data_IF_588003491199
#
_entry.id   IF_588003491199
#
_cell.length_a   1.000
_cell.length_b   1.000
_cell.length_c   1.000
_cell.angle_alpha   90.00
_cell.angle_beta   90.00
_cell.angle_gamma   90.00
#
_symmetry.space_group_name_H-M   'P 1'
#
loop_
_entity.id
_entity.type
_entity.pdbx_description
1 polymer ?
#
# COMPACT_ATOMS: atom_id res chain seq x y z
N UNK A 1 16.71 64.41 -32.50
CA UNK A 1 17.03 63.25 -31.38
C UNK A 1 16.00 63.24 -30.02
N UNK A 2 14.93 62.34 -30.59
CA UNK A 2 13.57 62.73 -29.23
C UNK A 2 13.50 61.04 -29.27
N UNK A 3 13.24 60.37 -30.70
CA UNK A 3 13.06 58.84 -30.72
C UNK A 3 14.21 57.66 -30.23
N UNK A 4 15.42 58.35 -29.45
CA UNK A 4 16.08 57.69 -28.69
C UNK A 4 15.68 57.57 -27.36
N UNK A 5 14.73 58.34 -26.91
CA UNK A 5 14.42 58.36 -25.38
C UNK A 5 13.38 57.34 -25.39
N UNK A 6 12.17 57.23 -25.79
CA UNK A 6 11.25 56.18 -26.09
C UNK A 6 11.59 55.07 -25.91
N UNK A 7 12.56 54.62 -26.74
CA UNK A 7 13.07 52.92 -26.48
C UNK A 7 13.93 52.99 -25.65
N UNK A 8 14.55 53.62 -25.13
CA UNK A 8 15.70 53.49 -23.90
C UNK A 8 14.44 53.03 -22.11
N UNK A 9 13.22 54.02 -22.83
CA UNK A 9 12.31 53.70 -21.48
C UNK A 9 11.35 52.77 -21.63
N UNK A 10 11.26 52.29 -22.81
CA UNK A 10 10.70 50.80 -23.11
C UNK A 10 10.99 49.62 -23.01
N UNK A 11 12.42 49.82 -23.07
CA UNK A 11 13.33 48.91 -22.68
C UNK A 11 13.47 48.70 -21.14
N UNK A 12 13.78 49.96 -20.53
CA UNK A 12 13.83 49.85 -18.94
C UNK A 12 12.47 49.27 -18.43
N UNK A 13 11.38 49.60 -18.75
CA UNK A 13 10.25 49.12 -18.23
C UNK A 13 10.60 47.67 -18.57
N UNK A 14 10.85 46.93 -19.81
CA UNK A 14 10.37 45.36 -19.63
C UNK A 14 11.63 44.63 -19.09
N UNK A 15 12.87 45.43 -18.50
CA UNK A 15 13.58 45.05 -17.45
C UNK A 15 13.24 45.16 -16.20
N UNK A 16 12.48 45.87 -15.65
CA UNK A 16 11.83 46.01 -14.81
C UNK A 16 10.67 44.87 -14.47
N UNK A 17 9.88 44.90 -15.77
CA UNK A 17 9.13 44.14 -15.48
C UNK A 17 9.72 42.07 -15.50
N UNK A 18 10.63 42.03 -16.52
CA UNK A 18 11.23 40.92 -16.34
C UNK A 18 11.72 40.55 -14.75
N UNK A 19 12.54 41.15 -14.17
CA UNK A 19 12.88 41.30 -13.03
C UNK A 19 11.95 41.00 -12.13
N UNK A 20 11.08 41.73 -12.10
CA UNK A 20 9.66 41.65 -11.03
C UNK A 20 9.10 40.17 -10.83
N UNK A 21 9.13 39.39 -12.91
CA UNK A 21 8.62 38.26 -12.68
C UNK A 21 9.75 37.21 -12.41
N UNK A 22 11.04 37.48 -12.44
CA UNK A 22 12.14 36.81 -11.47
C UNK A 22 11.88 36.67 -9.59
N UNK A 23 11.71 38.04 -9.47
CA UNK A 23 11.13 37.89 -8.15
C UNK A 23 10.07 37.08 -7.72
N UNK A 24 9.42 37.30 -8.83
CA UNK A 24 8.06 36.65 -8.10
C UNK A 24 8.29 34.72 -8.26
N UNK A 25 9.15 34.33 -9.45
CA UNK A 25 9.25 32.50 -9.74
C UNK A 25 10.08 32.23 -8.51
N UNK A 26 10.92 33.43 -8.21
CA UNK A 26 11.84 33.23 -6.86
C UNK A 26 11.28 32.75 -5.61
N UNK A 27 10.02 33.66 -5.38
CA UNK A 27 9.13 33.61 -4.35
C UNK A 27 8.24 32.39 -3.91
N UNK A 28 8.43 31.48 -5.01
CA UNK A 28 7.68 30.42 -5.12
C UNK A 28 8.35 29.61 -4.23
N UNK A 29 7.59 29.01 -2.57
CA UNK A 29 8.66 27.85 -2.21
C UNK A 29 8.05 26.62 -2.19
N UNK A 30 9.26 25.87 -2.77
CA UNK A 30 8.82 24.16 -2.72
C UNK A 30 7.88 23.95 -2.06
N UNK A 31 7.07 23.29 -2.36
CA UNK A 31 5.64 22.51 -1.61
C UNK A 31 6.58 21.24 -0.57
N UNK A 32 6.43 21.43 0.53
CA UNK A 32 6.87 20.43 1.27
C UNK A 32 6.16 18.97 0.65
N UNK A 33 6.74 18.18 0.04
CA UNK A 33 6.22 16.74 -0.23
C UNK A 33 6.30 16.04 1.02
N UNK A 34 5.30 16.14 1.67
CA UNK A 34 5.07 14.99 2.52
C UNK A 34 5.58 13.30 1.95
N UNK A 35 6.37 12.71 2.33
CA UNK A 35 6.61 11.60 1.02
C UNK A 35 5.60 10.50 2.40
N UNK A 36 4.85 9.42 2.03
CA UNK A 36 4.25 8.65 2.32
C UNK A 36 5.01 7.85 2.47
N UNK A 37 5.37 7.16 3.56
CA UNK A 37 6.67 6.18 3.65
C UNK A 37 5.76 5.27 4.95
N UNK A 38 5.87 3.78 4.62
CA UNK A 38 5.89 3.10 5.84
C UNK A 38 6.52 1.61 6.12
N UNK A 39 6.94 0.92 7.42
CA UNK A 39 7.20 0.30 7.03
C UNK A 39 7.05 -1.44 8.14
N UNK A 40 6.97 -2.58 8.42
CA UNK A 40 6.71 -3.55 8.99
C UNK A 40 7.60 -3.53 10.37
N UNK A 41 7.18 -3.01 11.61
CA UNK A 41 7.89 -3.23 12.66
C UNK A 41 8.11 -4.51 13.25
N UNK A 42 6.75 -5.55 13.05
CA UNK A 42 6.34 -6.82 13.26
C UNK A 42 6.03 -7.43 12.32
N UNK A 43 6.14 -8.32 12.29
CA UNK A 43 5.23 -9.98 11.13
C UNK A 43 5.31 -10.85 11.87
N UNK A 44 3.65 -11.51 12.51
CA UNK A 44 4.16 -12.43 13.64
C UNK A 44 3.60 -13.67 12.27
N UNK A 45 3.70 -14.36 12.23
CA UNK A 45 3.00 -16.14 11.86
C UNK A 45 2.92 -16.68 12.67
N UNK A 46 2.01 -17.45 12.57
CA UNK A 46 1.54 -18.77 13.63
C UNK A 46 0.54 -20.06 11.78
N UNK A 47 1.49 -20.73 12.44
CA UNK A 47 1.28 -22.13 11.37
C UNK A 47 0.54 -23.18 12.11
N UNK A 48 -0.67 -23.41 11.81
CA UNK A 48 -1.78 -24.71 12.67
C UNK A 48 -2.05 -25.85 11.96
N UNK A 49 -0.80 -26.92 11.88
CA UNK A 49 -1.33 -28.15 11.00
C UNK A 49 -1.76 -29.11 11.42
N UNK A 50 -2.79 -29.24 10.71
CA UNK A 50 -4.22 -30.87 10.74
C UNK A 50 -4.05 -31.68 10.29
N UNK A 51 -4.39 -32.49 10.57
CA UNK A 51 -4.30 -34.18 10.45
C UNK A 51 -4.68 -34.37 9.14
N UNK A 52 -5.06 -33.78 8.72
CA UNK A 52 -5.57 -34.17 7.22
C UNK A 52 -4.55 -33.75 5.96
N UNK A 53 -2.88 -32.83 6.41
CA UNK A 53 -1.79 -32.35 5.75
C UNK A 53 -2.51 -30.97 5.13
N UNK A 54 -3.24 -30.64 5.62
CA UNK A 54 -3.93 -28.61 5.21
C UNK A 54 -3.24 -28.02 6.94
N UNK A 55 -3.04 -26.50 7.06
CA UNK A 55 -2.80 -26.03 7.64
C UNK A 55 -3.26 -24.32 7.94
N UNK A 56 -3.72 -24.05 8.90
CA UNK A 56 -4.33 -22.65 8.92
C UNK A 56 -3.25 -21.66 9.16
N UNK A 57 -2.87 -20.62 8.53
CA UNK A 57 -2.29 -19.82 8.84
C UNK A 57 -3.17 -18.24 9.60
N UNK A 58 -2.58 -17.59 10.43
CA UNK A 58 -2.85 -16.70 10.93
C UNK A 58 -1.56 -15.43 11.22
N UNK A 59 -1.11 -14.47 10.13
CA UNK A 59 -0.49 -13.83 9.96
C UNK A 59 -0.97 -12.38 10.51
N UNK A 60 -0.29 -11.83 11.50
CA UNK A 60 -0.37 -10.51 12.22
C UNK A 60 0.58 -9.48 11.60
N UNK A 61 0.34 -8.69 10.93
CA UNK A 61 0.80 -7.35 10.61
C UNK A 61 0.97 -6.34 10.80
N UNK A 62 1.80 -5.50 12.18
CA UNK A 62 2.04 -3.98 11.82
C UNK A 62 2.39 -3.07 11.21
N UNK A 63 2.00 -2.52 10.80
CA UNK A 63 2.22 -1.38 9.74
C UNK A 63 2.77 0.07 10.50
N UNK A 64 3.78 0.67 10.51
CA UNK A 64 4.08 2.05 10.97
C UNK A 64 4.08 3.09 10.02
N UNK A 65 2.77 3.51 9.86
CA UNK A 65 2.79 4.53 8.75
C UNK A 65 3.32 6.28 9.10
N UNK A 66 3.56 6.84 7.93
CA UNK A 66 4.06 8.03 8.04
C UNK A 66 3.29 8.82 6.99
N UNK A 67 2.38 9.70 6.79
CA UNK A 67 1.35 10.12 6.00
C UNK A 67 -0.34 9.21 6.19
N UNK A 68 -1.00 9.92 5.29
CA UNK A 68 -2.39 9.19 5.34
C UNK A 68 -2.44 7.86 3.96
N UNK A 69 -2.82 6.69 5.04
CA UNK A 69 -3.43 5.44 3.76
C UNK A 69 -4.28 5.10 4.00
N UNK A 70 -5.07 4.86 3.03
CA UNK A 70 -6.80 4.17 2.62
C UNK A 70 -6.55 2.79 1.87
N UNK A 71 -6.00 2.76 1.38
CA UNK A 71 -5.61 1.13 1.42
C UNK A 71 -4.18 0.53 1.16
N UNK A 72 -4.56 -0.90 0.89
CA UNK A 72 -3.13 -2.25 0.51
C UNK A 72 -3.36 -3.13 0.21
N UNK A 73 -2.51 -4.08 -0.20
CA UNK A 73 -2.72 -5.36 -0.66
C UNK A 73 -2.51 -5.99 -0.13
N UNK A 74 -3.14 -7.11 -0.57
CA UNK A 74 -1.92 -8.37 0.24
C UNK A 74 -2.10 -9.87 -0.60
N UNK A 75 -0.73 -10.04 -1.00
CA UNK A 75 -0.40 -10.80 -2.41
C UNK A 75 0.32 -12.27 -1.67
N UNK A 76 -0.55 -13.60 -2.39
CA UNK A 76 0.05 -14.48 -1.69
C UNK A 76 0.17 -15.85 -3.23
N UNK A 77 1.75 -15.58 -3.02
CA UNK A 77 1.79 -16.48 -4.68
C UNK A 77 1.15 -17.74 -4.52
N UNK A 78 1.36 -18.42 -5.56
CA UNK A 78 0.69 -19.97 -5.36
C UNK A 78 2.13 -21.09 -5.93
N UNK A 79 2.59 -21.54 -4.92
CA UNK A 79 3.74 -22.33 -4.96
C UNK A 79 4.01 -23.80 -4.11
N UNK A 80 4.02 -24.74 -3.83
CA UNK A 80 3.90 -25.45 -3.22
C UNK A 80 2.72 -26.09 -2.67
N UNK A 81 1.43 -25.41 -3.08
CA UNK A 81 0.36 -25.80 -2.89
C UNK A 81 -0.87 -26.14 -3.70
N UNK A 82 -1.75 -26.20 -3.17
CA UNK A 82 -2.97 -26.54 -4.38
C UNK A 82 -3.81 -25.17 -4.30
N UNK A 83 -4.69 -25.05 -3.20
CA UNK A 83 -5.61 -23.86 -3.31
C UNK A 83 -5.49 -23.30 -1.78
N UNK A 84 -6.28 -21.94 -1.50
CA UNK A 84 -6.42 -21.71 -0.12
C UNK A 84 -8.04 -21.15 0.10
N UNK A 85 -8.53 -21.39 0.98
CA UNK A 85 -10.40 -21.25 1.77
C UNK A 85 -9.98 -20.07 2.50
N UNK A 86 -11.53 -19.79 3.05
CA UNK A 86 -11.61 -19.51 4.37
C UNK A 86 -11.00 -18.08 4.59
N UNK A 87 -10.12 -16.90 3.61
CA UNK A 87 -9.41 -15.92 3.33
C UNK A 87 -10.01 -14.75 4.41
N UNK A 88 -9.53 -14.26 5.34
CA UNK A 88 -10.27 -13.11 5.64
C UNK A 88 -9.75 -12.26 6.53
N UNK A 89 -9.71 -10.84 6.50
CA UNK A 89 -9.15 -9.42 7.79
C UNK A 89 -9.52 -9.10 8.58
N UNK A 90 -8.66 -8.81 9.51
CA UNK A 90 -9.33 -7.91 10.61
C UNK A 90 -8.36 -7.28 11.22
N UNK A 91 -9.09 -6.17 11.41
CA UNK A 91 -8.06 -5.13 12.60
C UNK A 91 -9.02 -5.16 13.90
N UNK A 92 -8.15 -3.80 14.53
CA UNK A 92 -9.00 -3.28 16.38
C UNK A 92 -10.30 -3.08 15.40
N UNK A 93 -10.69 -2.87 14.72
CA UNK A 93 -12.27 -2.66 14.10
C UNK A 93 -13.11 -4.14 14.05
N UNK A 94 -12.49 -4.92 14.38
CA UNK A 94 -13.07 -6.69 13.49
C UNK A 94 -12.64 -6.44 11.99
N UNK A 95 -13.74 -7.67 11.62
CA UNK A 95 -13.41 -8.21 10.36
C UNK A 95 -13.87 -7.37 9.10
N UNK A 96 -13.03 -7.30 8.26
CA UNK A 96 -13.35 -6.58 7.05
C UNK A 96 -14.54 -7.49 6.10
N UNK A 97 -15.20 -6.87 5.44
CA UNK A 97 -16.63 -7.37 4.51
C UNK A 97 -15.92 -7.41 2.97
N UNK A 98 -15.99 -8.95 2.83
CA UNK A 98 -15.61 -9.13 1.30
C UNK A 98 -16.67 -8.38 0.49
N UNK A 99 -16.15 -7.89 -0.77
CA UNK A 99 -16.96 -7.41 -1.78
C UNK A 99 -16.61 -7.79 -3.41
N UNK A 100 -17.41 -7.80 -3.74
CA UNK A 100 -17.28 -8.18 -5.48
C UNK A 100 -16.74 -7.06 -6.22
N UNK A 101 -16.35 -6.30 -5.86
CA UNK A 101 -16.10 -4.84 -6.59
C UNK A 101 -15.08 -4.05 -5.22
N UNK A 102 -14.14 -3.00 -6.04
CA UNK A 102 -13.58 -2.05 -4.46
C UNK A 102 -14.46 -0.59 -4.12
N UNK A 103 -15.02 -1.49 -3.11
CA UNK A 103 -16.14 0.18 -2.10
C UNK A 103 -15.16 1.50 -2.60
N UNK A 104 -13.67 1.24 -1.77
CA UNK A 104 -13.04 2.47 -1.38
C UNK A 104 -13.68 3.04 0.16
N UNK A 105 -14.37 1.60 0.76
CA UNK A 105 -14.77 2.30 1.89
C UNK A 105 -14.00 1.27 3.18
N UNK A 106 -13.51 2.00 4.49
CA UNK A 106 -12.90 1.49 5.61
C UNK A 106 -13.48 -0.17 5.77
N UNK A 107 -12.62 -0.99 6.11
CA UNK A 107 -13.37 -2.67 6.35
C UNK A 107 -13.59 -3.13 5.50
N UNK A 108 -13.43 -3.11 4.15
CA UNK A 108 -13.64 -3.97 2.95
C UNK A 108 -12.36 -4.27 2.39
N UNK A 109 -12.87 -5.17 1.56
CA UNK A 109 -11.49 -5.74 1.10
C UNK A 109 -12.40 -6.82 -0.75
N UNK A 110 -11.94 -6.72 -1.75
CA UNK A 110 -11.60 -7.93 -2.67
C UNK A 110 -10.91 -8.47 -2.55
N UNK A 111 -11.52 -9.82 -3.50
CA UNK A 111 -10.08 -10.73 -3.55
C UNK A 111 -9.79 -11.67 -4.38
N UNK A 112 -9.10 -11.82 -5.11
CA UNK A 112 -8.94 -12.22 -6.64
C UNK A 112 -7.94 -13.61 -6.58
N UNK A 113 -8.17 -14.53 -7.45
CA UNK A 113 -7.18 -15.10 -8.18
C UNK A 113 -6.92 -15.25 -9.33
N UNK A 114 -5.61 -14.25 -9.28
CA UNK A 114 -4.71 -14.12 -10.73
C UNK A 114 -4.21 -15.36 -11.58
N UNK A 115 -4.21 -16.47 -11.01
CA UNK A 115 -3.84 -17.93 -11.58
C UNK A 115 -2.19 -18.23 -10.84
N UNK A 116 -1.67 -17.24 -10.84
CA UNK A 116 -0.10 -16.87 -10.14
C UNK A 116 0.08 -16.82 -8.66
N UNK A 117 -1.29 -15.98 -8.70
CA UNK A 117 -0.87 -15.23 -7.25
C UNK A 117 -2.98 -15.69 -6.88
N UNK A 118 -2.65 -14.78 -4.83
CA UNK A 118 -4.00 -14.61 -4.48
C UNK A 118 -3.81 -13.22 -4.48
N UNK A 119 -4.97 -12.74 -4.71
CA UNK A 119 -4.51 -10.84 -4.59
C UNK A 119 -5.73 -10.39 -3.07
N UNK A 120 -5.58 -9.63 -2.61
CA UNK A 120 -6.77 -9.04 -1.57
C UNK A 120 -5.88 -7.73 -1.36
N UNK A 121 -6.87 -6.99 -1.97
CA UNK A 121 -7.05 -5.73 -1.80
C UNK A 121 -8.05 -4.92 -0.68
N UNK A 122 -7.49 -4.36 0.21
CA UNK A 122 -8.41 -3.89 1.27
C UNK A 122 -8.27 -2.29 1.83
N UNK A 123 -9.40 -1.83 2.54
CA UNK A 123 -9.35 -0.42 2.43
C UNK A 123 -9.73 -0.68 4.02
N UNK A 124 -8.99 0.66 4.47
CA UNK A 124 -8.39 1.09 5.89
C UNK A 124 -8.57 2.65 6.03
N UNK A 125 -8.27 3.03 7.30
CA UNK A 125 -7.67 4.98 7.51
C UNK A 125 -6.70 4.68 7.95
N UNK A 126 -5.77 5.10 7.70
CA UNK A 126 -4.54 5.19 8.65
C UNK A 126 -3.75 6.84 8.43
N UNK A 127 -3.47 7.48 9.97
CA UNK A 127 -2.68 8.55 9.42
C UNK A 127 -1.69 8.72 10.62
N UNK A 128 -0.39 8.95 10.24
CA UNK A 128 0.93 8.65 11.00
C UNK A 128 0.54 7.97 12.49
N UNK A 129 0.97 6.38 12.41
CA UNK A 129 0.30 5.43 13.85
C UNK A 129 0.73 4.31 13.34
N UNK A 130 0.59 3.08 13.92
CA UNK A 130 0.71 2.12 14.17
C UNK A 130 -0.54 1.21 13.79
N UNK A 131 -0.71 0.67 12.66
CA UNK A 131 -2.18 -0.35 13.02
C UNK A 131 -1.69 -1.59 12.19
N UNK A 132 -2.82 -2.96 12.91
CA UNK A 132 -2.39 -3.92 12.69
C UNK A 132 -3.22 -4.64 12.01
N UNK A 133 -2.87 -5.23 11.19
CA UNK A 133 -4.05 -6.57 10.51
C UNK A 133 -3.74 -7.71 10.75
N UNK A 134 -4.59 -8.62 10.51
CA UNK A 134 -4.39 -10.10 10.80
C UNK A 134 -5.50 -10.92 9.42
N UNK A 135 -4.39 -11.48 9.13
CA UNK A 135 -4.78 -12.48 7.91
C UNK A 135 -4.77 -13.50 8.34
N UNK A 136 -5.95 -14.31 7.72
CA UNK A 136 -6.55 -15.88 8.27
C UNK A 136 -7.00 -16.42 7.34
N UNK A 137 -6.28 -17.62 6.30
CA UNK A 137 -6.93 -18.48 5.82
C UNK A 137 -6.44 -20.10 5.83
N UNK A 138 -6.83 -20.77 5.08
CA UNK A 138 -6.63 -22.57 5.55
C UNK A 138 -6.42 -22.61 3.92
N UNK A 139 -4.64 -23.37 3.90
CA UNK A 139 -4.13 -23.59 3.03
C UNK A 139 -4.17 -25.27 2.81
N UNK A 140 -4.15 -25.96 1.32
CA UNK A 140 -4.86 -27.07 1.39
C UNK A 140 -3.69 -27.73 0.33
N UNK A 141 -3.37 -28.84 0.63
CA UNK A 141 -2.25 -29.22 -0.15
C UNK A 141 -0.75 -28.79 -0.46
N UNK A 142 -0.43 -28.16 0.94
CA UNK A 142 0.63 -27.32 1.11
C UNK A 142 1.90 -28.68 1.73
N UNK A 143 1.42 -29.64 2.51
CA UNK A 143 1.99 -30.49 2.73
C UNK A 143 2.23 -31.90 1.71
N UNK A 144 3.62 -31.77 0.99
CA UNK A 144 3.46 -32.94 0.13
C UNK A 144 5.06 -33.31 1.16
N UNK A 145 4.10 -34.79 1.90
CA UNK A 145 5.04 -35.89 2.29
C UNK A 145 5.88 -36.83 0.73
N UNK A 146 7.57 -36.42 1.09
CA UNK A 146 8.05 -37.44 0.20
C UNK A 146 8.17 -38.41 1.20
N UNK A 147 8.24 -39.62 1.11
CA UNK A 147 8.73 -40.93 1.98
C UNK A 147 9.87 -41.16 2.35
N UNK A 148 10.85 -39.89 2.15
CA UNK A 148 11.91 -39.64 2.66
C UNK A 148 12.51 -38.13 3.06
N UNK A 149 11.86 -37.22 2.97
CA UNK A 149 12.20 -35.84 3.24
C UNK A 149 11.28 -35.00 3.39
N UNK A 150 10.76 -34.69 4.25
CA UNK A 150 9.58 -33.66 4.51
C UNK A 150 10.16 -32.10 4.28
N UNK A 151 9.85 -31.59 2.89
CA UNK A 151 10.09 -29.87 2.74
C UNK A 151 8.76 -29.13 3.69
N UNK A 152 8.71 -28.02 3.86
CA UNK A 152 7.77 -27.56 4.16
C UNK A 152 8.19 -26.28 3.18
N UNK A 153 7.33 -25.64 2.42
CA UNK A 153 6.94 -24.48 1.82
C UNK A 153 5.97 -23.71 1.77
#
# INVERSE_FOLDING_TARGET
MVLSANVVKSRITKIFILFLLVLLLLSMKPLDSFAQDYYFPFVNVRIDINNDGSFNVIEERTYNFSGDFHWATYTLGKGGYDYIEDFLIEDENGYYELTNSETSNPGTYTFTDNGSSYEAKFFYSASNENKSFTFRYKVIGGIKAYQDVADFY
#
